data_IF_435002671388
#
_entry.id   IF_435002671388
#
_cell.length_a   1.000
_cell.length_b   1.000
_cell.length_c   1.000
_cell.angle_alpha   90.00
_cell.angle_beta   90.00
_cell.angle_gamma   90.00
#
_symmetry.space_group_name_H-M   'P 1'
#
loop_
_entity.id
_entity.type
_entity.pdbx_description
1 polymer ?
#
# COMPACT_ATOMS: atom_id res chain seq x y z
N UNK A 1 12.64 57.06 -7.92
CA UNK A 1 12.38 55.96 -7.21
C UNK A 1 11.49 54.60 -7.58
N UNK A 2 12.23 53.76 -8.49
CA UNK A 2 11.20 52.81 -9.01
C UNK A 2 11.65 51.61 -7.98
N UNK A 3 10.83 50.41 -7.12
CA UNK A 3 11.28 49.95 -6.20
C UNK A 3 11.32 48.33 -6.99
N UNK A 4 12.66 48.29 -7.26
CA UNK A 4 12.67 46.97 -7.60
C UNK A 4 12.16 45.93 -6.74
N UNK A 5 10.84 44.93 -6.96
CA UNK A 5 10.78 44.44 -6.92
C UNK A 5 11.52 43.27 -6.50
N UNK A 6 12.18 43.15 -5.06
CA UNK A 6 13.19 41.62 -5.18
C UNK A 6 11.81 40.28 -4.91
N UNK A 7 12.13 39.40 -5.80
CA UNK A 7 11.64 38.14 -5.80
C UNK A 7 12.18 37.49 -4.86
N UNK A 8 11.60 37.07 -3.28
CA UNK A 8 12.10 36.99 -2.20
C UNK A 8 11.76 35.29 -2.33
N UNK A 9 12.81 34.68 -2.77
CA UNK A 9 12.49 32.83 -3.14
C UNK A 9 12.68 32.45 -1.46
N UNK A 10 11.71 31.92 -0.89
CA UNK A 10 12.06 30.99 0.55
C UNK A 10 12.66 29.75 0.45
N UNK A 11 13.40 29.37 1.40
CA UNK A 11 13.80 28.25 1.46
C UNK A 11 14.13 27.97 2.19
N UNK A 12 13.74 25.99 2.64
CA UNK A 12 13.05 25.56 3.82
C UNK A 12 15.01 24.39 4.29
N UNK A 13 15.43 24.67 5.25
CA UNK A 13 16.57 23.90 5.76
C UNK A 13 16.19 22.67 6.78
N UNK A 14 16.66 21.48 6.36
CA UNK A 14 16.57 20.53 7.49
C UNK A 14 18.02 20.38 7.78
N UNK A 15 18.10 20.05 9.25
CA UNK A 15 19.17 19.77 9.92
C UNK A 15 19.56 18.50 10.48
N UNK A 16 19.50 17.34 10.38
CA UNK A 16 20.13 16.21 10.35
C UNK A 16 21.80 15.83 11.01
N UNK A 17 21.61 15.72 12.85
CA UNK A 17 22.97 14.21 12.77
C UNK A 17 22.67 13.67 13.41
N UNK A 18 23.04 12.72 12.46
CA UNK A 18 23.51 11.19 12.62
C UNK A 18 24.19 10.20 14.05
N UNK A 19 24.14 9.49 14.53
CA UNK A 19 24.73 8.35 15.19
C UNK A 19 24.83 7.02 14.51
N UNK A 20 23.40 6.61 13.93
CA UNK A 20 23.56 5.45 13.90
C UNK A 20 23.88 4.65 12.23
N UNK A 21 24.67 5.69 11.55
CA UNK A 21 25.10 5.66 10.62
C UNK A 21 26.33 6.06 10.25
N UNK A 22 27.05 5.69 11.49
CA UNK A 22 28.64 6.17 11.23
C UNK A 22 29.53 5.31 10.16
N UNK A 23 29.04 4.44 9.68
CA UNK A 23 29.82 4.38 8.47
C UNK A 23 29.29 4.75 6.90
N UNK A 24 27.97 4.50 7.01
CA UNK A 24 27.43 4.95 5.50
C UNK A 24 28.04 5.91 4.90
N UNK A 25 27.83 7.50 5.75
CA UNK A 25 28.23 8.87 5.44
C UNK A 25 29.49 9.81 4.94
N UNK A 26 30.12 8.69 5.76
CA UNK A 26 31.77 8.71 5.49
C UNK A 26 32.04 7.49 4.75
N UNK A 27 31.38 7.67 3.42
CA UNK A 27 31.32 6.79 2.61
C UNK A 27 32.67 6.43 2.01
N UNK A 28 33.41 5.50 2.10
CA UNK A 28 34.59 5.07 1.44
C UNK A 28 34.16 4.48 -0.09
N UNK A 29 34.55 5.67 -0.95
CA UNK A 29 33.64 5.44 -2.15
C UNK A 29 34.94 4.82 -3.27
N UNK A 30 36.13 4.68 -2.86
CA UNK A 30 37.10 3.95 -4.06
C UNK A 30 38.11 3.67 -3.37
N UNK A 31 38.97 2.22 -3.38
CA UNK A 31 40.08 2.17 -3.69
C UNK A 31 40.71 2.35 -4.91
N UNK A 32 41.90 3.58 -4.76
CA UNK A 32 42.72 3.42 -5.80
C UNK A 32 43.97 2.52 -5.57
N UNK A 33 44.59 1.63 -6.25
CA UNK A 33 45.75 1.14 -6.44
C UNK A 33 46.99 1.84 -6.84
N UNK A 34 47.59 2.59 -6.38
CA UNK A 34 49.25 2.98 -7.10
C UNK A 34 50.24 2.17 -6.45
N UNK A 35 50.83 1.05 -7.00
CA UNK A 35 51.40 0.42 -6.72
C UNK A 35 50.64 -0.44 -4.98
N UNK A 36 52.00 -0.27 -4.50
CA UNK A 36 51.46 -1.72 -3.04
C UNK A 36 50.69 -0.67 -2.15
N UNK A 37 50.59 0.61 -2.12
CA UNK A 37 49.68 1.69 -1.50
C UNK A 37 47.94 1.61 -1.88
N UNK A 38 47.46 1.13 -0.54
CA UNK A 38 46.12 1.13 -0.63
C UNK A 38 45.40 2.78 -0.71
N UNK A 39 44.66 3.42 -1.41
CA UNK A 39 44.14 5.03 -1.37
C UNK A 39 42.65 4.69 -0.92
N UNK A 40 42.58 4.75 0.13
CA UNK A 40 40.65 4.86 0.06
C UNK A 40 40.34 6.47 0.55
N UNK A 41 39.75 6.73 -0.81
CA UNK A 41 39.00 8.24 -1.08
C UNK A 41 37.77 7.74 -0.32
N UNK A 42 37.55 9.22 1.25
CA UNK A 42 36.47 9.50 1.94
C UNK A 42 35.89 10.36 1.07
N UNK A 43 34.27 10.42 0.55
CA UNK A 43 33.55 11.48 0.26
C UNK A 43 32.46 11.57 1.48
N UNK A 44 32.51 12.91 1.82
CA UNK A 44 31.68 13.21 3.29
C UNK A 44 30.72 13.94 2.31
N UNK A 45 29.01 13.44 2.44
CA UNK A 45 27.87 14.25 1.68
C UNK A 45 28.06 15.44 2.74
N UNK A 46 27.86 16.52 2.77
CA UNK A 46 27.91 17.43 3.81
C UNK A 46 25.88 17.92 3.38
N UNK A 47 25.39 17.46 2.61
CA UNK A 47 23.66 18.67 2.21
C UNK A 47 23.34 17.10 0.82
N UNK A 48 21.63 17.46 1.03
CA UNK A 48 21.01 17.13 -0.36
C UNK A 48 20.66 18.24 -0.54
N UNK A 49 20.09 18.75 -1.53
CA UNK A 49 19.12 19.47 -2.24
C UNK A 49 18.05 19.31 -3.02
N UNK A 50 16.86 19.42 -3.10
CA UNK A 50 15.90 19.29 -3.84
C UNK A 50 14.81 20.92 -4.13
N UNK A 51 15.16 21.34 -4.97
CA UNK A 51 14.46 22.27 -5.60
C UNK A 51 14.85 23.68 -4.75
N UNK A 52 13.97 24.00 -3.50
CA UNK A 52 14.21 24.86 -2.13
C UNK A 52 14.33 24.61 -1.12
N UNK A 53 14.41 23.18 -1.00
CA UNK A 53 14.61 22.31 0.04
C UNK A 53 16.10 21.86 0.27
N UNK A 54 16.40 22.46 1.16
CA UNK A 54 17.99 22.06 1.48
C UNK A 54 18.28 21.40 2.71
N UNK A 55 19.02 20.04 2.90
CA UNK A 55 19.33 19.48 4.06
C UNK A 55 20.61 19.07 4.03
N UNK A 56 20.80 20.25 5.92
CA UNK A 56 22.16 19.87 5.75
C UNK A 56 22.52 18.35 6.71
N UNK A 57 23.37 18.01 6.61
CA UNK A 57 24.05 16.46 7.24
C UNK A 57 25.39 16.83 8.65
N UNK A 58 25.75 16.74 9.75
CA UNK A 58 27.05 16.74 10.35
C UNK A 58 26.69 15.95 11.74
N UNK A 59 27.76 15.63 12.20
CA UNK A 59 28.19 14.73 13.24
C UNK A 59 28.36 15.62 14.21
N UNK A 60 28.29 16.89 14.69
CA UNK A 60 28.50 17.53 15.44
C UNK A 60 27.91 19.05 15.62
N UNK A 61 27.37 19.94 16.65
CA UNK A 61 27.16 21.23 16.25
C UNK A 61 27.87 22.35 15.67
N UNK A 62 29.40 21.80 15.55
CA UNK A 62 29.99 22.75 15.44
C UNK A 62 30.00 22.90 14.09
N UNK A 63 30.44 21.52 13.26
CA UNK A 63 30.53 21.30 11.64
C UNK A 63 28.97 21.93 11.59
N UNK A 64 28.11 21.96 11.98
CA UNK A 64 26.55 21.96 11.14
C UNK A 64 26.48 23.66 11.44
N UNK A 65 26.89 24.46 12.59
CA UNK A 65 27.13 25.78 12.32
C UNK A 65 28.08 26.13 10.88
N UNK A 66 29.46 25.41 11.25
CA UNK A 66 30.24 25.77 9.68
C UNK A 66 29.15 25.63 8.26
N UNK A 67 28.61 24.80 8.64
CA UNK A 67 27.68 24.62 7.47
C UNK A 67 26.92 25.76 7.30
N UNK A 68 26.05 26.17 8.48
CA UNK A 68 25.28 27.28 8.35
C UNK A 68 25.63 28.36 7.72
N UNK A 69 27.28 28.66 8.25
CA UNK A 69 27.92 30.04 8.27
C UNK A 69 28.08 30.01 6.41
N UNK A 70 28.55 28.88 5.62
CA UNK A 70 28.70 28.32 4.39
C UNK A 70 27.69 28.84 3.72
N UNK A 71 26.64 28.15 4.24
CA UNK A 71 24.67 28.21 3.31
C UNK A 71 24.71 29.87 3.39
N UNK A 72 24.57 30.47 4.40
CA UNK A 72 24.34 32.04 4.94
C UNK A 72 25.22 32.82 3.94
N UNK A 73 26.67 32.61 3.63
CA UNK A 73 27.34 33.60 2.82
C UNK A 73 26.77 33.26 1.43
N UNK A 74 26.60 32.28 0.99
CA UNK A 74 26.19 31.37 -0.46
C UNK A 74 24.81 32.25 -0.35
N UNK A 75 23.79 31.85 0.62
CA UNK A 75 23.06 32.84 0.17
C UNK A 75 22.50 34.75 0.10
N UNK A 76 23.35 35.10 0.81
CA UNK A 76 23.91 36.40 1.00
C UNK A 76 24.10 36.76 -0.87
N UNK A 77 25.31 36.18 -1.18
CA UNK A 77 25.95 36.29 -2.47
C UNK A 77 25.19 36.11 -3.52
N UNK A 78 23.87 35.55 -3.72
CA UNK A 78 22.78 34.68 -4.35
C UNK A 78 21.35 35.63 -3.76
N UNK A 79 21.22 36.59 -3.05
CA UNK A 79 20.25 36.93 -2.78
C UNK A 79 19.18 36.30 -2.22
N UNK A 80 19.45 34.61 -1.56
CA UNK A 80 18.35 33.87 -1.35
C UNK A 80 18.49 34.28 0.27
N UNK A 81 16.68 33.95 0.45
CA UNK A 81 16.56 34.25 2.05
C UNK A 81 15.93 33.25 2.59
N UNK A 82 17.05 32.37 3.86
CA UNK A 82 16.17 31.25 4.35
C UNK A 82 15.23 31.40 5.01
N UNK A 83 13.99 30.72 5.50
CA UNK A 83 12.90 31.03 6.41
C UNK A 83 12.80 30.22 7.37
N UNK A 84 13.22 31.09 8.63
CA UNK A 84 13.65 29.70 10.07
C UNK A 84 12.03 29.04 10.17
N UNK A 85 10.96 29.72 9.64
CA UNK A 85 9.69 29.28 10.03
C UNK A 85 9.47 27.58 9.47
N UNK A 86 9.96 27.63 8.24
CA UNK A 86 10.21 26.54 7.75
C UNK A 86 11.02 25.87 7.76
N UNK A 87 12.20 25.77 8.18
CA UNK A 87 13.56 25.31 8.75
C UNK A 87 13.79 24.46 10.53
N UNK A 88 14.19 23.58 10.56
CA UNK A 88 14.16 23.33 11.70
C UNK A 88 15.43 22.25 11.75
N UNK A 89 15.78 22.16 13.02
CA UNK A 89 16.91 20.94 13.50
C UNK A 89 16.47 20.17 13.84
N UNK A 90 16.27 18.82 13.67
CA UNK A 90 16.13 17.19 13.80
C UNK A 90 17.46 16.63 14.32
N UNK A 91 17.59 16.29 15.82
CA UNK A 91 18.89 15.56 16.26
C UNK A 91 18.69 13.87 16.46
N UNK A 92 19.23 13.30 15.92
CA UNK A 92 18.89 11.69 16.16
C UNK A 92 20.38 11.24 17.22
N UNK A 93 20.76 11.76 17.95
CA UNK A 93 21.26 11.18 18.88
C UNK A 93 20.87 11.22 20.47
N UNK A 94 20.71 10.02 21.00
CA UNK A 94 20.63 9.80 22.44
C UNK A 94 21.44 10.32 23.94
N UNK A 95 22.41 11.37 23.36
CA UNK A 95 23.51 11.79 24.09
C UNK A 95 22.79 13.34 24.29
N UNK A 96 23.46 13.90 25.32
CA UNK A 96 22.95 15.46 25.44
C UNK A 96 23.31 16.23 24.51
N UNK A 97 23.02 16.88 23.57
CA UNK A 97 23.70 17.96 22.45
C UNK A 97 24.02 18.98 23.11
N UNK A 98 25.67 19.21 22.74
CA UNK A 98 26.19 20.87 23.10
C UNK A 98 24.80 21.43 23.18
N UNK A 99 24.66 23.44 23.23
CA UNK A 99 24.27 24.25 23.43
C UNK A 99 23.93 24.27 21.66
N UNK A 100 22.34 23.85 21.83
CA UNK A 100 22.14 23.81 20.49
C UNK A 100 21.06 24.87 20.02
N UNK A 101 20.64 25.77 20.99
CA UNK A 101 20.48 27.10 21.25
C UNK A 101 20.48 27.93 19.98
N UNK A 102 21.99 27.74 19.74
CA UNK A 102 22.76 28.50 18.98
C UNK A 102 23.07 28.34 17.25
N UNK A 103 22.01 27.33 16.88
CA UNK A 103 21.96 27.69 15.37
C UNK A 103 21.53 27.95 14.73
N UNK A 104 22.06 29.42 14.06
CA UNK A 104 21.71 30.40 13.06
C UNK A 104 21.91 30.38 11.14
N UNK A 105 20.65 30.76 10.58
CA UNK A 105 20.84 30.90 9.52
C UNK A 105 20.72 32.49 9.27
N UNK A 106 21.54 32.80 8.38
CA UNK A 106 21.82 34.56 8.30
C UNK A 106 21.37 34.97 9.19
N UNK A 107 22.12 35.02 10.46
CA UNK A 107 21.37 35.89 12.09
C UNK A 107 20.40 35.29 12.23
N UNK A 108 19.42 34.31 12.36
CA UNK A 108 18.27 33.92 12.56
C UNK A 108 18.34 32.68 13.12
N UNK A 109 17.46 32.31 14.59
CA UNK A 109 17.75 31.01 15.17
C UNK A 109 16.96 30.02 14.25
N UNK A 110 17.29 29.14 14.37
CA UNK A 110 17.07 28.24 13.83
C UNK A 110 15.79 27.04 14.89
N UNK A 111 14.59 26.97 15.17
CA UNK A 111 14.30 25.65 16.13
C UNK A 111 14.75 24.69 16.29
N UNK A 112 14.33 24.22 16.85
CA UNK A 112 15.07 22.87 17.14
C UNK A 112 13.60 21.91 17.11
N UNK A 113 13.31 20.83 16.35
CA UNK A 113 12.35 20.18 16.43
C UNK A 113 12.14 18.48 16.45
N UNK A 114 11.61 17.57 17.34
CA UNK A 114 11.51 16.24 17.21
C UNK A 114 10.98 15.83 16.29
N UNK A 115 10.22 16.28 15.43
CA UNK A 115 9.77 15.80 13.50
C UNK A 115 10.08 16.58 12.91
N UNK A 116 10.08 16.48 12.14
CA UNK A 116 10.38 17.33 10.17
C UNK A 116 9.81 16.54 9.23
N UNK A 117 8.91 17.14 8.08
CA UNK A 117 8.48 16.89 7.08
C UNK A 117 9.31 17.01 5.59
N UNK A 118 10.21 15.87 5.30
CA UNK A 118 10.88 16.43 3.99
C UNK A 118 10.36 15.41 2.69
N UNK A 119 10.02 16.49 1.75
CA UNK A 119 9.62 15.43 0.68
C UNK A 119 8.33 14.27 1.00
N UNK A 120 7.20 14.97 2.05
CA UNK A 120 6.20 14.11 2.22
C UNK A 120 6.39 13.16 3.18
N UNK A 121 8.07 12.51 3.28
CA UNK A 121 8.28 11.68 4.86
C UNK A 121 8.68 12.19 5.82
N UNK A 122 7.62 12.25 7.09
CA UNK A 122 8.00 12.39 8.64
C UNK A 122 9.11 11.51 9.29
N UNK A 123 10.71 12.51 9.53
CA UNK A 123 11.42 11.62 10.39
C UNK A 123 10.94 12.27 11.90
N UNK A 124 11.30 11.55 12.61
CA UNK A 124 11.37 11.69 14.22
C UNK A 124 12.91 11.31 14.84
N UNK A 125 13.16 12.06 15.91
CA UNK A 125 13.82 11.53 16.44
C UNK A 125 14.14 10.60 17.42
N UNK A 126 12.62 10.20 17.58
CA UNK A 126 13.11 8.49 18.45
C UNK A 126 13.64 7.64 17.42
N UNK A 127 13.99 6.44 18.65
CA UNK A 127 14.36 5.55 18.33
C UNK A 127 14.32 4.60 16.81
N UNK A 128 12.52 4.71 16.41
CA UNK A 128 12.68 4.40 15.16
C UNK A 128 12.10 5.62 14.68
N UNK A 129 13.07 6.18 13.87
CA UNK A 129 12.85 7.43 12.91
C UNK A 129 11.87 7.79 12.13
N UNK A 130 11.59 6.43 11.76
CA UNK A 130 9.66 6.88 10.68
C UNK A 130 8.11 6.73 11.88
N UNK A 131 8.48 6.49 12.93
CA UNK A 131 7.31 6.23 14.14
C UNK A 131 6.07 7.47 13.63
N UNK A 132 6.37 8.26 13.48
CA UNK A 132 5.34 9.64 13.21
C UNK A 132 4.85 9.27 11.76
N UNK A 133 6.04 8.96 11.12
CA UNK A 133 5.10 8.98 9.75
C UNK A 133 4.37 8.00 9.60
N UNK A 134 4.95 6.61 10.11
CA UNK A 134 3.81 5.53 10.03
C UNK A 134 2.01 5.84 10.77
N UNK A 135 1.97 6.95 11.70
CA UNK A 135 1.31 7.24 12.85
C UNK A 135 0.65 8.31 11.67
N UNK A 136 0.72 8.73 10.56
CA UNK A 136 0.42 9.68 9.67
C UNK A 136 0.18 9.07 8.50
N UNK A 137 0.28 8.16 8.46
CA UNK A 137 0.20 7.15 7.53
C UNK A 137 -1.00 6.13 7.15
N UNK A 138 -0.93 5.48 8.61
CA UNK A 138 -2.51 4.88 9.03
C UNK A 138 -3.79 5.93 9.12
N UNK A 139 -3.57 7.37 10.32
CA UNK A 139 -4.78 8.14 9.84
C UNK A 139 -5.14 8.29 8.34
N UNK A 140 -4.02 8.68 7.38
CA UNK A 140 -4.09 8.58 6.20
C UNK A 140 -4.98 7.74 5.04
N UNK A 141 -4.78 6.21 5.68
CA UNK A 141 -5.59 5.58 5.08
C UNK A 141 -7.13 5.73 5.61
N UNK A 142 -7.12 5.79 6.76
CA UNK A 142 -8.99 5.87 7.47
C UNK A 142 -9.23 7.09 6.89
N UNK A 143 -8.54 8.22 6.71
CA UNK A 143 -8.92 9.21 5.66
C UNK A 143 -9.28 9.07 4.69
N UNK A 144 -8.86 8.54 3.67
CA UNK A 144 -8.87 8.33 2.51
C UNK A 144 -10.02 7.11 2.23
N UNK A 145 -10.52 6.42 2.97
CA UNK A 145 -11.46 5.31 3.04
C UNK A 145 -12.48 6.12 3.50
N UNK A 146 -12.61 7.02 4.23
CA UNK A 146 -14.04 7.86 4.88
C UNK A 146 -14.05 8.80 3.54
N UNK A 147 -13.66 9.58 2.90
CA UNK A 147 -13.55 10.03 1.52
C UNK A 147 -13.88 8.99 0.57
N UNK A 148 -13.87 7.85 0.29
CA UNK A 148 -14.79 6.88 -0.69
C UNK A 148 -15.72 7.07 -0.59
N UNK A 149 -15.72 6.40 0.95
CA UNK A 149 -17.04 6.13 1.66
C UNK A 149 -18.28 7.39 1.03
N UNK A 150 -17.92 8.93 1.77
CA UNK A 150 -18.75 9.96 1.57
C UNK A 150 -19.00 10.53 -0.48
N UNK A 151 -17.93 10.28 -0.78
CA UNK A 151 -18.25 10.56 -2.41
C UNK A 151 -18.98 9.71 -3.46
N UNK A 152 -19.09 8.25 -2.89
CA UNK A 152 -19.46 7.05 -3.19
C UNK A 152 -20.87 6.94 -3.19
N UNK A 153 -20.91 7.29 -2.02
CA UNK A 153 -22.36 7.27 -1.63
C UNK A 153 -24.06 7.12 -2.45
N UNK A 154 -23.45 8.19 -3.20
CA UNK A 154 -24.28 8.49 -4.19
C UNK A 154 -24.10 8.38 -5.61
N UNK A 155 -22.99 7.47 -5.59
CA UNK A 155 -22.55 7.53 -7.16
C UNK A 155 -23.50 6.27 -7.76
N UNK A 156 -22.88 6.51 -9.27
CA UNK A 156 -24.19 6.03 -9.85
C UNK A 156 -23.61 4.57 -10.35
N UNK A 157 -22.51 3.79 -10.08
CA UNK A 157 -21.53 2.63 -9.73
C UNK A 157 -20.76 2.23 -8.82
N UNK A 158 -21.27 2.06 -7.76
CA UNK A 158 -20.34 1.99 -6.32
C UNK A 158 -19.00 0.93 -6.50
N UNK A 159 -19.27 0.13 -7.52
CA UNK A 159 -18.30 -1.48 -7.29
C UNK A 159 -16.97 -0.69 -7.95
N UNK A 160 -17.53 0.00 -9.10
CA UNK A 160 -16.12 0.24 -10.13
C UNK A 160 -15.74 1.74 -9.76
N UNK A 161 -16.70 2.74 -8.98
CA UNK A 161 -16.10 3.71 -8.26
C UNK A 161 -14.99 3.75 -7.55
N UNK A 162 -15.44 3.02 -6.38
CA UNK A 162 -14.73 2.80 -5.83
C UNK A 162 -13.41 1.75 -5.86
N UNK A 163 -13.41 0.93 -6.86
CA UNK A 163 -12.59 0.61 -7.25
C UNK A 163 -11.23 1.27 -8.11
N UNK A 164 -11.94 2.00 -9.07
CA UNK A 164 -11.28 2.93 -9.35
C UNK A 164 -10.49 3.99 -8.31
N UNK A 165 -11.74 4.88 -7.29
CA UNK A 165 -11.14 5.78 -6.79
C UNK A 165 -10.00 4.73 -5.69
N UNK A 166 -10.03 3.89 -5.01
CA UNK A 166 -9.01 3.30 -4.22
C UNK A 166 -7.70 2.72 -4.77
N UNK A 167 -7.58 2.55 -6.25
CA UNK A 167 -6.70 2.25 -6.96
C UNK A 167 -5.43 3.56 -7.65
N UNK A 168 -6.51 4.50 -8.01
CA UNK A 168 -6.04 5.68 -8.57
C UNK A 168 -5.69 6.92 -7.59
N UNK A 169 -6.84 6.96 -6.58
CA UNK A 169 -6.53 7.94 -5.58
C UNK A 169 -6.03 7.48 -4.18
N UNK A 170 -6.32 6.09 -3.40
CA UNK A 170 -5.59 5.91 -2.41
C UNK A 170 -4.48 5.10 -2.05
N UNK A 171 -4.33 4.45 -3.29
CA UNK A 171 -2.94 3.25 -3.17
C UNK A 171 -2.04 4.58 -3.88
N UNK A 172 -1.73 5.16 -4.71
CA UNK A 172 -0.88 6.26 -4.64
C UNK A 172 -0.63 7.11 -3.62
N UNK A 173 -1.58 7.94 -3.05
CA UNK A 173 -1.07 8.82 -1.71
C UNK A 173 -0.66 7.43 -0.43
N UNK A 174 -0.85 6.19 -0.41
CA UNK A 174 -0.32 5.46 0.57
C UNK A 174 0.47 4.80 0.58
N UNK A 175 1.29 4.59 -1.01
CA UNK A 175 2.18 4.08 -1.05
C UNK A 175 3.44 5.09 -1.75
N UNK A 176 3.62 6.15 -1.38
CA UNK A 176 4.47 7.63 -1.51
C UNK A 176 5.50 6.79 -0.73
N UNK A 177 6.91 7.10 -1.50
CA UNK A 177 8.04 7.10 -0.32
C UNK A 177 8.14 5.14 -0.18
N UNK A 178 7.20 4.54 -0.63
CA UNK A 178 7.58 3.45 -0.24
C UNK A 178 8.73 2.51 -1.00
N UNK A 179 9.36 2.94 -1.76
CA UNK A 179 10.71 2.11 -2.28
C UNK A 179 11.94 2.37 -1.53
N UNK A 180 11.92 3.89 -0.22
CA UNK A 180 12.94 3.98 0.53
C UNK A 180 12.45 3.95 1.30
N UNK A 181 11.10 3.99 2.09
CA UNK A 181 10.94 3.55 3.29
C UNK A 181 10.53 2.14 3.86
N UNK A 182 10.51 1.99 5.06
CA UNK A 182 10.50 0.54 5.52
C UNK A 182 9.41 0.11 6.60
N UNK A 183 8.35 -0.01 6.73
CA UNK A 183 7.38 -0.10 6.81
C UNK A 183 7.36 -1.12 8.15
N UNK A 184 6.53 -0.66 9.50
CA UNK A 184 6.45 -2.32 10.42
C UNK A 184 5.47 -2.80 9.94
N UNK A 185 5.33 -4.02 10.22
CA UNK A 185 4.04 -5.03 10.15
C UNK A 185 3.00 -5.06 10.43
N UNK A 186 2.91 -4.19 11.68
CA UNK A 186 1.62 -3.71 12.62
C UNK A 186 1.37 -2.23 11.45
N UNK A 187 1.78 -1.44 10.89
CA UNK A 187 1.44 -0.26 9.72
C UNK A 187 0.67 -1.30 8.54
N UNK A 188 1.78 -1.98 8.09
CA UNK A 188 1.34 -2.83 6.94
C UNK A 188 -0.10 -3.77 6.74
N UNK A 189 -0.21 -3.88 7.87
CA UNK A 189 -1.70 -4.79 8.24
C UNK A 189 -2.94 -3.81 8.95
N UNK A 190 -2.44 -2.45 8.90
CA UNK A 190 -3.44 -1.50 8.91
C UNK A 190 -3.70 -1.41 7.93
N UNK A 191 -2.79 -1.03 6.77
CA UNK A 191 -3.16 -0.57 5.54
C UNK A 191 -3.67 -1.69 4.68
N UNK A 192 -3.49 -2.76 4.65
CA UNK A 192 -4.20 -3.95 4.54
C UNK A 192 -5.82 -3.96 5.18
N UNK A 193 -5.94 -3.92 6.45
CA UNK A 193 -7.23 -3.59 6.79
C UNK A 193 -8.01 -3.02 6.18
N UNK A 194 -7.37 -1.35 5.86
CA UNK A 194 -8.55 -0.05 5.20
C UNK A 194 -8.53 -0.75 3.97
N UNK A 195 -7.75 -1.44 3.19
CA UNK A 195 -7.93 -2.01 2.19
C UNK A 195 -9.23 -3.31 1.96
N UNK A 196 -9.03 -4.05 2.72
CA UNK A 196 -9.98 -4.67 2.87
C UNK A 196 -11.74 -4.51 2.79
N UNK A 197 -11.63 -2.92 4.06
CA UNK A 197 -12.77 -2.99 4.53
C UNK A 197 -13.23 -1.81 3.08
N UNK A 198 -12.44 -1.24 2.39
CA UNK A 198 -12.65 -0.60 0.93
C UNK A 198 -13.37 -1.74 -0.18
N UNK A 199 -13.05 -2.88 -0.05
CA UNK A 199 -13.16 -3.89 -0.82
C UNK A 199 -14.26 -4.79 -0.65
N UNK A 200 -15.22 -4.70 0.87
CA UNK A 200 -16.03 -5.03 1.35
C UNK A 200 -17.03 -3.82 1.31
N UNK A 201 -16.94 -2.17 0.91
CA UNK A 201 -17.57 -1.39 0.87
C UNK A 201 -17.92 -1.67 -0.85
N UNK A 202 -17.30 -1.68 -1.54
CA UNK A 202 -17.26 -1.89 -2.81
C UNK A 202 -18.45 -2.94 -3.32
N UNK A 203 -18.14 -3.85 -2.25
CA UNK A 203 -19.16 -4.63 -3.12
C UNK A 203 -20.66 -4.94 -2.11
N UNK A 204 -20.81 -3.70 -1.27
CA UNK A 204 -22.38 -3.72 -0.43
C UNK A 204 -22.31 -4.95 0.48
N UNK A 205 -21.04 -5.58 1.03
CA UNK A 205 -20.79 -6.70 2.28
C UNK A 205 -20.38 -5.99 3.57
N UNK A 206 -20.25 -4.96 3.95
CA UNK A 206 -19.98 -4.19 4.99
C UNK A 206 -19.76 -4.83 6.44
N UNK A 207 -20.88 -5.51 6.35
CA UNK A 207 -21.70 -6.05 7.78
C UNK A 207 -21.22 -7.66 7.71
N UNK A 208 -20.65 -8.71 6.35
CA UNK A 208 -19.86 -9.93 6.54
C UNK A 208 -18.54 -9.70 6.59
N UNK A 209 -18.37 -11.05 7.28
CA UNK A 209 -17.02 -11.58 7.46
C UNK A 209 -16.59 -12.68 6.26
N UNK A 210 -16.17 -12.30 5.43
CA UNK A 210 -15.87 -12.88 4.18
C UNK A 210 -14.21 -12.91 3.80
N UNK A 211 -13.71 -14.22 3.21
CA UNK A 211 -12.67 -14.40 2.86
C UNK A 211 -11.51 -13.51 2.14
N UNK A 212 -10.10 -12.89 2.69
CA UNK A 212 -9.43 -12.28 2.19
C UNK A 212 -8.95 -12.53 0.61
N UNK A 213 -8.86 -13.44 0.46
CA UNK A 213 -8.65 -14.01 -1.19
C UNK A 213 -9.58 -14.09 -2.11
N UNK A 214 -11.24 -13.84 -1.82
CA UNK A 214 -12.24 -13.47 -2.27
C UNK A 214 -12.51 -12.04 -2.77
N UNK A 215 -11.57 -10.87 -1.54
CA UNK A 215 -11.92 -9.26 -1.87
C UNK A 215 -10.84 -8.92 -2.76
N UNK A 216 -9.42 -9.57 -2.28
CA UNK A 216 -8.87 -8.92 -3.46
C UNK A 216 -8.76 -9.49 -4.89
N UNK A 217 -9.42 -10.84 -5.35
CA UNK A 217 -9.89 -11.35 -6.31
C UNK A 217 -10.83 -10.51 -7.14
N UNK A 218 -12.15 -10.10 -6.42
CA UNK A 218 -12.76 -9.75 -6.80
C UNK A 218 -12.88 -8.36 -7.26
N UNK A 219 -11.61 -7.48 -7.23
CA UNK A 219 -10.88 -5.96 -6.72
C UNK A 219 -10.27 -5.86 -7.80
N UNK A 220 -9.38 -7.03 -8.20
CA UNK A 220 -8.02 -7.13 -8.91
C UNK A 220 -7.12 -5.76 -8.25
N UNK A 221 -7.23 -6.39 -6.79
CA UNK A 221 -6.30 -5.09 -6.09
C UNK A 221 -5.00 -5.88 -5.67
N UNK A 222 -3.65 -5.36 -5.77
CA UNK A 222 -2.42 -5.94 -5.23
C UNK A 222 -2.64 -6.02 -3.51
N UNK A 223 -1.56 -6.63 -3.05
CA UNK A 223 -1.56 -6.25 -1.62
C UNK A 223 -0.64 -4.93 -1.23
N UNK A 224 -0.38 -4.59 -0.55
CA UNK A 224 0.60 -2.69 -0.29
C UNK A 224 1.74 -3.98 -0.21
N UNK A 225 1.81 -5.16 0.45
CA UNK A 225 3.49 -5.89 0.64
C UNK A 225 3.81 -6.35 -1.15
N UNK A 226 3.08 -6.44 -2.00
CA UNK A 226 3.68 -6.39 -3.59
C UNK A 226 4.19 -5.46 -4.14
N UNK A 227 3.31 -3.93 -3.85
CA UNK A 227 3.31 -2.82 -3.86
C UNK A 227 4.88 -2.38 -3.92
N UNK A 228 5.18 -2.59 -2.68
CA UNK A 228 6.67 -2.75 -1.69
C UNK A 228 7.92 -3.58 -2.51
N UNK A 229 7.22 -4.70 -2.79
CA UNK A 229 8.05 -5.44 -3.00
C UNK A 229 8.50 -4.78 -4.53
N UNK A 230 7.61 -4.65 -5.55
CA UNK A 230 7.85 -4.08 -7.06
C UNK A 230 8.59 -2.97 -6.71
N UNK A 231 8.25 -1.78 -5.97
CA UNK A 231 8.81 -0.56 -5.48
C UNK A 231 10.07 -0.69 -5.63
N UNK A 232 10.56 -1.34 -4.16
CA UNK A 232 11.81 -1.45 -3.44
C UNK A 232 12.91 -2.01 -4.20
N UNK A 233 12.44 -3.06 -5.03
CA UNK A 233 13.12 -3.80 -5.62
C UNK A 233 13.68 -3.19 -7.34
N UNK A 234 12.50 -2.61 -7.82
CA UNK A 234 12.71 -1.43 -9.04
C UNK A 234 13.46 -0.16 -8.97
N UNK A 235 13.74 0.13 -7.48
CA UNK A 235 14.27 1.33 -6.45
C UNK A 235 15.99 0.83 -6.79
N UNK A 236 16.19 -0.07 -6.32
CA UNK A 236 17.84 -0.95 -6.22
C UNK A 236 18.07 -1.03 -7.20
N UNK A 237 17.49 -2.02 -8.26
CA UNK A 237 18.14 -2.61 -9.06
C UNK A 237 18.37 -0.95 -10.35
N UNK A 238 17.34 0.02 -9.81
CA UNK A 238 17.77 1.36 -10.82
C UNK A 238 19.36 1.79 -10.22
N UNK A 239 19.06 1.72 -8.53
CA UNK A 239 20.57 2.34 -8.10
C UNK A 239 21.78 1.66 -8.08
N UNK A 240 21.73 0.29 -8.58
CA UNK A 240 22.84 -0.57 -9.13
C UNK A 240 23.55 -0.62 -10.39
N UNK A 241 22.34 -0.03 -11.26
CA UNK A 241 23.00 0.80 -12.63
C UNK A 241 23.35 1.37 -12.87
N UNK A 242 22.98 2.35 -11.97
CA UNK A 242 23.70 3.91 -12.00
C UNK A 242 25.20 3.80 -12.02
N UNK A 243 26.06 4.86 -12.64
CA UNK A 243 27.42 5.15 -12.78
C UNK A 243 28.10 4.65 -11.35
N UNK A 244 29.07 4.76 -11.54
CA UNK A 244 29.79 4.87 -9.75
C UNK A 244 30.12 6.04 -9.11
N UNK A 245 30.16 7.90 -10.26
CA UNK A 245 30.06 8.62 -9.91
C UNK A 245 29.10 9.02 -9.24
N UNK A 246 27.88 8.48 -9.55
CA UNK A 246 26.23 8.61 -8.74
C UNK A 246 26.54 8.69 -6.99
N UNK A 247 25.89 9.74 -6.45
CA UNK A 247 26.12 9.04 -4.77
C UNK A 247 25.09 7.94 -4.15
N UNK A 248 23.80 8.06 -5.21
CA UNK A 248 23.30 6.47 -4.55
C UNK A 248 24.26 5.33 -4.93
N UNK A 249 24.59 5.34 -5.88
CA UNK A 249 25.32 4.45 -6.24
C UNK A 249 26.10 4.22 -5.42
N UNK A 250 27.50 5.40 -5.06
CA UNK A 250 28.51 5.31 -4.20
C UNK A 250 28.00 5.18 -2.97
N UNK A 251 27.03 5.47 -2.04
CA UNK A 251 26.15 4.93 -0.90
C UNK A 251 26.03 3.34 -0.82
N UNK A 252 25.22 2.82 -2.00
CA UNK A 252 25.24 1.16 -2.02
C UNK A 252 26.25 0.72 -1.31
N UNK A 253 27.28 0.93 -2.52
CA UNK A 253 28.59 0.13 -2.73
C UNK A 253 29.37 0.30 -1.44
N UNK A 254 29.61 1.38 -0.95
CA UNK A 254 30.19 1.64 0.64
C UNK A 254 29.44 1.41 1.81
N UNK A 255 28.03 0.71 1.57
CA UNK A 255 27.00 0.31 2.45
C UNK A 255 27.60 -1.53 2.65
N UNK A 256 27.75 -1.95 1.52
CA UNK A 256 28.25 -3.13 1.41
C UNK A 256 29.71 -3.50 1.75
N UNK A 257 30.67 -2.48 1.25
CA UNK A 257 31.96 -2.49 1.75
C UNK A 257 32.36 -2.49 3.51
N UNK A 258 31.67 -1.60 4.07
CA UNK A 258 31.32 -2.01 5.59
C UNK A 258 30.70 -2.63 6.22
N UNK A 259 29.90 -3.41 5.31
CA UNK A 259 28.94 -4.31 5.72
C UNK A 259 27.68 -3.93 6.52
N UNK A 260 27.14 -2.63 6.51
CA UNK A 260 25.96 -2.35 7.15
C UNK A 260 25.02 -2.40 6.01
N UNK A 261 23.65 -3.04 7.15
CA UNK A 261 22.74 -3.04 6.34
C UNK A 261 21.69 -2.28 6.58
N UNK A 262 20.92 -1.59 5.98
CA UNK A 262 20.10 -0.64 6.69
C UNK A 262 18.78 -1.16 6.13
N UNK A 263 17.70 -0.70 7.37
CA UNK A 263 16.03 -1.54 7.12
C UNK A 263 15.67 -1.83 5.78
N UNK A 264 16.02 -0.66 5.26
CA UNK A 264 15.66 -0.43 3.90
C UNK A 264 15.87 -1.64 2.80
N UNK A 265 17.22 -1.92 3.20
CA UNK A 265 17.74 -2.86 2.45
C UNK A 265 17.45 -4.50 2.59
N UNK A 266 17.96 -4.36 3.96
CA UNK A 266 17.33 -6.01 4.98
C UNK A 266 15.98 -6.41 3.86
N UNK A 267 15.14 -5.18 4.41
CA UNK A 267 13.24 -5.41 3.70
C UNK A 267 13.67 -5.71 1.82
N UNK A 268 14.17 -5.19 1.56
CA UNK A 268 14.45 -5.55 -0.02
C UNK A 268 14.52 -6.96 -0.17
N UNK A 269 15.77 -7.82 0.59
CA UNK A 269 16.55 -8.74 0.36
C UNK A 269 15.41 -9.64 0.78
N UNK A 270 14.59 -9.41 1.90
CA UNK A 270 13.28 -10.61 2.12
C UNK A 270 12.33 -10.24 1.22
N UNK A 271 11.90 -9.14 0.65
CA UNK A 271 11.09 -8.91 -0.17
C UNK A 271 11.49 -10.10 -1.49
N UNK A 272 13.01 -10.11 -1.95
CA UNK A 272 13.36 -10.64 -3.02
C UNK A 272 13.49 -12.21 -2.30
N UNK A 273 13.68 -12.70 -2.20
CA UNK A 273 13.48 -13.96 -1.60
C UNK A 273 12.00 -14.43 -1.43
N UNK A 274 11.08 -13.59 -0.77
CA UNK A 274 9.87 -13.68 -0.51
C UNK A 274 9.06 -14.66 -1.89
N UNK A 275 9.37 -13.65 -3.46
CA UNK A 275 8.66 -13.20 -4.22
C UNK A 275 9.55 -14.45 -5.58
N UNK A 276 10.79 -14.91 -4.62
CA UNK A 276 11.53 -15.60 -5.73
C UNK A 276 12.14 -15.15 -6.95
N UNK A 277 12.87 -13.63 -6.18
CA UNK A 277 13.45 -12.34 -7.31
C UNK A 277 15.20 -12.62 -6.87
N UNK A 278 15.37 -14.08 -6.55
CA UNK A 278 16.57 -13.73 -6.18
C UNK A 278 17.89 -14.21 -7.40
N UNK A 279 17.14 -14.93 -8.32
CA UNK A 279 17.58 -15.64 -10.11
C UNK A 279 17.45 -14.05 -10.79
N UNK A 280 16.67 -13.09 -10.50
CA UNK A 280 16.33 -12.42 -11.09
C UNK A 280 17.35 -10.88 -11.55
N UNK A 281 18.33 -10.84 -12.47
CA UNK A 281 19.24 -10.14 -12.90
C UNK A 281 19.00 -9.25 -14.08
N UNK A 282 19.55 -7.43 -13.98
CA UNK A 282 19.13 -6.57 -15.06
C UNK A 282 20.23 -6.87 -15.74
N UNK A 283 19.60 -7.20 -17.42
CA UNK A 283 20.16 -7.96 -18.30
C UNK A 283 21.02 -6.01 -18.87
N UNK A 284 22.09 -6.12 -19.65
CA UNK A 284 22.50 -5.14 -20.48
C UNK A 284 22.57 -5.49 -21.83
N UNK A 285 22.64 -3.95 -22.51
CA UNK A 285 22.82 -3.95 -24.00
C UNK A 285 24.20 -4.53 -24.53
N UNK A 286 24.66 -4.42 -25.86
CA UNK A 286 25.45 -4.50 -25.98
C UNK A 286 26.97 -3.44 -26.07
N UNK A 287 26.27 -1.95 -25.42
CA UNK A 287 26.92 -1.13 -25.37
C UNK A 287 27.14 -0.68 -23.47
N UNK A 288 26.50 -1.35 -22.76
CA UNK A 288 26.55 -2.20 -21.25
C UNK A 288 25.22 -0.81 -20.41
N UNK A 289 24.73 -0.49 -21.21
CA UNK A 289 23.34 0.31 -20.98
C UNK A 289 22.04 -1.00 -20.19
N UNK A 290 22.19 -0.74 -19.34
CA UNK A 290 20.96 -1.72 -18.32
C UNK A 290 19.53 -1.54 -19.00
N UNK A 291 18.90 -2.92 -19.16
CA UNK A 291 17.73 -2.94 -19.75
C UNK A 291 16.73 -2.99 -18.65
N UNK A 292 16.57 -2.07 -18.05
CA UNK A 292 15.18 -1.63 -16.29
C UNK A 292 14.08 -2.11 -16.55
N UNK A 293 13.93 -1.73 -18.43
CA UNK A 293 12.57 -1.87 -18.47
C UNK A 293 12.09 -3.14 -19.19
N UNK A 294 13.04 -4.42 -19.30
CA UNK A 294 12.80 -5.73 -19.48
C UNK A 294 12.94 -6.23 -17.93
N UNK A 295 13.41 -5.87 -16.97
CA UNK A 295 13.72 -6.17 -15.51
C UNK A 295 12.23 -5.75 -14.84
N UNK A 296 12.14 -4.48 -14.93
CA UNK A 296 10.54 -4.08 -14.32
C UNK A 296 9.44 -5.05 -15.00
N UNK A 297 9.49 -5.52 -16.31
CA UNK A 297 8.14 -6.38 -16.54
C UNK A 297 8.34 -7.70 -16.05
N UNK A 298 9.71 -8.31 -16.31
CA UNK A 298 9.97 -9.49 -15.24
C UNK A 298 9.81 -9.82 -14.07
N UNK A 299 10.05 -8.80 -13.52
CA UNK A 299 9.67 -8.66 -11.59
C UNK A 299 8.37 -8.72 -11.85
N UNK A 300 7.75 -7.67 -12.33
CA UNK A 300 6.44 -8.03 -12.30
C UNK A 300 5.49 -9.23 -12.67
N UNK A 301 5.67 -9.32 -13.37
CA UNK A 301 5.40 -11.19 -13.60
C UNK A 301 5.59 -12.00 -12.65
N UNK A 302 7.01 -12.01 -12.04
CA UNK A 302 7.62 -13.06 -11.41
C UNK A 302 6.48 -12.52 -9.67
N UNK A 303 6.66 -11.37 -9.50
CA UNK A 303 5.83 -10.98 -8.17
C UNK A 303 4.18 -11.47 -8.20
N UNK A 304 3.40 -11.14 -9.65
CA UNK A 304 2.18 -11.81 -9.81
C UNK A 304 2.15 -13.05 -9.77
N UNK A 305 3.26 -13.92 -10.40
CA UNK A 305 2.79 -15.40 -10.47
C UNK A 305 3.12 -16.00 -8.71
N UNK A 306 3.97 -15.65 -8.18
CA UNK A 306 3.60 -15.95 -6.50
C UNK A 306 2.88 -15.25 -5.70
N UNK A 307 2.03 -14.36 -6.41
CA UNK A 307 0.64 -13.86 -5.52
C UNK A 307 -0.31 -14.95 -5.61
N UNK A 308 -0.67 -15.11 -7.14
CA UNK A 308 -1.77 -15.82 -7.77
C UNK A 308 -1.71 -17.33 -7.26
N UNK A 309 -0.03 -17.87 -6.65
CA UNK A 309 -0.21 -19.06 -6.15
C UNK A 309 -0.45 -18.97 -4.72
N UNK A 310 -0.04 -17.85 -3.68
CA UNK A 310 -0.63 -17.91 -2.36
C UNK A 310 -1.93 -17.68 -2.42
N UNK A 311 -2.45 -17.28 -3.71
CA UNK A 311 -4.38 -17.04 -3.51
C UNK A 311 -4.55 -17.97 -3.63
N UNK A 312 -3.95 -18.66 -4.67
CA UNK A 312 -4.68 -20.44 -4.55
C UNK A 312 -4.38 -21.14 -3.21
N UNK A 313 -3.43 -21.30 -2.93
CA UNK A 313 -2.71 -21.86 -1.28
C UNK A 313 -4.03 -21.48 -0.32
N UNK A 314 -3.84 -19.66 -0.22
CA UNK A 314 -4.84 -19.44 0.79
C UNK A 314 -6.37 -19.60 0.55
N UNK A 315 -6.67 -20.15 -0.83
CA UNK A 315 -8.48 -20.91 -1.06
C UNK A 315 -8.11 -22.18 -0.21
N UNK A 316 -7.29 -23.06 -0.56
CA UNK A 316 -7.02 -24.41 -0.54
C UNK A 316 -7.91 -25.16 0.68
N UNK A 317 -7.75 -24.58 1.80
CA UNK A 317 -8.25 -24.74 3.30
C UNK A 317 -9.62 -24.48 2.99
N UNK A 318 -10.52 -23.75 2.73
CA UNK A 318 -11.42 -22.96 2.74
C UNK A 318 -13.10 -23.29 1.72
N UNK A 319 -13.54 -24.42 2.64
CA UNK A 319 -14.93 -25.37 2.28
C UNK A 319 -15.83 -24.27 1.75
N UNK A 320 -16.06 -22.45 2.24
CA UNK A 320 -16.89 -21.61 1.52
C UNK A 320 -16.27 -21.28 0.21
N UNK A 321 -15.29 -21.36 -0.27
CA UNK A 321 -14.63 -20.77 -1.46
C UNK A 321 -14.48 -22.28 -2.57
N UNK A 322 -14.71 -23.01 -2.14
CA UNK A 322 -14.94 -24.25 -2.91
C UNK A 322 -15.33 -24.23 -3.92
N UNK A 323 -16.56 -23.61 -4.37
CA UNK A 323 -16.97 -23.47 -6.13
C UNK A 323 -17.05 -22.03 -6.52
N UNK A 324 -16.14 -21.83 -5.72
CA UNK A 324 -15.10 -19.71 -6.17
C UNK A 324 -13.88 -20.73 -6.88
N UNK A 325 -13.45 -21.36 -6.15
CA UNK A 325 -11.52 -21.68 -6.79
C UNK A 325 -11.75 -22.84 -7.53
N UNK A 326 -12.98 -23.46 -8.01
CA UNK A 326 -13.01 -24.58 -8.81
C UNK A 326 -13.10 -23.74 -10.39
N UNK A 327 -14.02 -22.80 -10.11
CA UNK A 327 -14.13 -21.99 -11.65
C UNK A 327 -13.08 -20.87 -11.64
N UNK A 328 -12.93 -19.99 -10.73
CA UNK A 328 -12.42 -18.53 -11.04
C UNK A 328 -11.04 -19.15 -11.45
N UNK A 329 -10.40 -19.03 -12.37
CA UNK A 329 -9.33 -19.07 -13.15
C UNK A 329 -8.25 -18.22 -12.88
N UNK A 330 -8.84 -16.50 -12.77
CA UNK A 330 -7.76 -15.62 -12.33
C UNK A 330 -8.43 -14.43 -11.22
N UNK A 331 -7.48 -13.59 -10.53
CA UNK A 331 -7.94 -12.86 -9.69
C UNK A 331 -8.75 -11.08 -10.59
N UNK A 332 -9.13 -11.79 -11.86
CA UNK A 332 -9.86 -10.63 -12.23
C UNK A 332 -11.50 -10.75 -12.48
N UNK A 333 -11.91 -9.75 -12.31
CA UNK A 333 -13.71 -9.90 -11.95
C UNK A 333 -14.36 -9.27 -13.38
N UNK A 334 -14.90 -9.67 -14.27
CA UNK A 334 -15.32 -9.73 -15.16
C UNK A 334 -16.54 -8.51 -15.22
N UNK A 335 -16.01 -6.96 -16.11
CA UNK A 335 -17.00 -6.15 -16.45
C UNK A 335 -18.72 -6.31 -16.06
N UNK A 336 -18.68 -5.30 -14.99
CA UNK A 336 -20.59 -5.31 -14.93
C UNK A 336 -21.10 -6.38 -14.00
N UNK A 337 -20.11 -7.28 -13.37
CA UNK A 337 -21.08 -8.65 -12.63
C UNK A 337 -21.46 -7.93 -11.17
N UNK A 338 -21.08 -6.43 -10.90
CA UNK A 338 -22.03 -5.93 -9.93
C UNK A 338 -22.56 -4.40 -10.18
N UNK A 339 -23.39 -4.45 -9.51
CA UNK A 339 -24.28 -3.05 -9.48
C UNK A 339 -24.68 -2.62 -8.29
N UNK A 340 -25.91 -1.51 -8.06
CA UNK A 340 -26.14 -0.58 -6.73
C UNK A 340 -26.71 -1.57 -6.19
N UNK A 341 -27.20 -2.61 -6.75
CA UNK A 341 -28.91 -3.45 -6.50
C UNK A 341 -28.34 -4.18 -5.02
N UNK A 342 -29.39 -4.64 -4.11
CA UNK A 342 -29.43 -5.58 -2.86
C UNK A 342 -29.01 -6.95 -3.45
N UNK A 343 -29.49 -7.12 -4.84
CA UNK A 343 -29.23 -8.49 -5.60
C UNK A 343 -27.83 -8.77 -6.06
N UNK A 344 -26.91 -7.62 -6.47
CA UNK A 344 -25.49 -7.69 -6.46
C UNK A 344 -25.08 -7.72 -4.94
N UNK A 345 -25.25 -7.19 -4.11
CA UNK A 345 -24.41 -7.47 -2.58
C UNK A 345 -25.18 -8.89 -2.22
N UNK A 346 -26.23 -9.69 -2.54
CA UNK A 346 -26.13 -10.86 -2.12
C UNK A 346 -25.25 -11.79 -3.16
N UNK A 347 -25.35 -11.53 -4.93
CA UNK A 347 -24.78 -12.24 -5.38
C UNK A 347 -23.24 -12.40 -4.94
N UNK A 348 -22.68 -11.30 -4.51
CA UNK A 348 -20.99 -11.47 -4.09
C UNK A 348 -21.00 -12.34 -2.81
N UNK A 349 -21.98 -12.27 -1.92
CA UNK A 349 -21.98 -13.54 -0.98
C UNK A 349 -22.00 -14.63 -1.54
N UNK A 350 -23.07 -15.05 -2.15
CA UNK A 350 -23.16 -16.52 -3.30
C UNK A 350 -22.04 -16.78 -3.56
N UNK A 351 -20.96 -15.40 -4.99
CA UNK A 351 -20.02 -15.98 -5.13
C UNK A 351 -18.70 -16.73 -3.75
N UNK A 352 -18.65 -15.75 -2.48
CA UNK A 352 -17.98 -16.43 -1.73
C UNK A 352 -18.91 -17.52 -0.46
N UNK A 353 -19.57 -17.98 -1.45
CA UNK A 353 -20.28 -18.88 -0.39
C UNK A 353 -20.56 -19.19 0.69
N UNK A 354 -20.88 -17.65 1.07
CA UNK A 354 -21.86 -16.70 2.08
C UNK A 354 -23.20 -16.64 2.33
N UNK A 355 -24.15 -16.55 1.60
CA UNK A 355 -25.08 -16.63 1.00
C UNK A 355 -25.64 -16.87 2.05
N UNK A 356 -26.40 -16.07 3.11
CA UNK A 356 -27.37 -16.05 4.57
C UNK A 356 -28.61 -16.96 4.53
N UNK A 357 -28.74 -18.57 3.83
CA UNK A 357 -29.80 -19.34 3.71
C UNK A 357 -29.48 -19.92 4.81
N UNK A 358 -30.72 -20.56 5.44
CA UNK A 358 -30.90 -21.17 6.62
C UNK A 358 -29.99 -22.59 6.89
N UNK A 359 -29.41 -22.81 5.87
CA UNK A 359 -27.95 -23.58 5.98
C UNK A 359 -27.09 -23.33 6.76
N UNK A 360 -26.29 -22.15 5.61
CA UNK A 360 -25.49 -21.62 6.61
C UNK A 360 -25.79 -20.95 7.91
N UNK A 361 -27.24 -20.93 8.53
CA UNK A 361 -27.39 -20.04 9.26
C UNK A 361 -27.50 -21.16 10.66
N UNK A 362 -27.58 -22.25 10.07
CA UNK A 362 -28.05 -23.45 11.48
C UNK A 362 -27.30 -23.26 12.56
N UNK A 363 -26.08 -22.57 12.75
CA UNK A 363 -25.14 -22.67 13.84
C UNK A 363 -25.63 -21.49 14.44
N UNK A 364 -26.21 -20.44 14.01
CA UNK A 364 -26.14 -18.93 14.65
C UNK A 364 -26.98 -18.86 15.23
N UNK A 365 -28.73 -19.59 14.59
CA UNK A 365 -29.89 -19.72 14.74
C UNK A 365 -30.65 -20.72 15.40
N UNK A 366 -30.47 -21.99 16.09
CA UNK A 366 -31.06 -22.76 16.02
C UNK A 366 -32.34 -23.25 15.45
N UNK A 367 -32.12 -23.15 14.33
CA UNK A 367 -33.91 -22.62 13.52
C UNK A 367 -33.66 -24.23 12.53
N UNK A 368 -34.95 -24.66 11.95
CA UNK A 368 -34.98 -25.64 11.49
C UNK A 368 -33.90 -25.40 9.45
N UNK A 369 -33.26 -26.08 9.02
CA UNK A 369 -32.53 -25.76 7.94
C UNK A 369 -33.73 -26.01 6.51
N UNK A 370 -34.95 -26.13 6.61
CA UNK A 370 -35.41 -26.38 5.35
C UNK A 370 -36.05 -24.81 4.71
N UNK A 371 -36.51 -24.90 3.25
CA UNK A 371 -36.85 -23.51 2.47
C UNK A 371 -37.75 -23.35 2.96
N UNK A 372 -38.30 -22.43 3.17
CA UNK A 372 -39.47 -21.94 3.88
C UNK A 372 -40.59 -22.27 2.51
N UNK A 373 -40.21 -22.41 1.28
CA UNK A 373 -40.80 -22.20 -0.13
C UNK A 373 -41.05 -23.67 -0.49
N UNK A 374 -40.46 -24.77 -0.11
CA UNK A 374 -40.97 -25.94 -0.73
C UNK A 374 -41.24 -26.77 0.42
N UNK A 375 -40.78 -26.24 1.72
CA UNK A 375 -40.67 -26.88 3.10
C UNK A 375 -40.21 -28.74 3.15
N UNK A 376 -39.09 -29.00 2.28
CA UNK A 376 -39.17 -29.79 2.03
C UNK A 376 -37.33 -30.67 2.07
N UNK A 377 -36.85 -29.36 1.42
CA UNK A 377 -35.21 -29.56 1.08
C UNK A 377 -34.71 -29.08 2.02
N UNK A 378 -33.54 -29.06 2.66
CA UNK A 378 -32.57 -27.83 2.99
C UNK A 378 -31.89 -26.48 2.33
N UNK A 379 -32.55 -25.45 2.61
CA UNK A 379 -32.16 -23.97 1.87
C UNK A 379 -30.64 -23.98 1.83
N UNK A 380 -30.34 -24.52 0.60
CA UNK A 380 -28.70 -24.04 0.16
C UNK A 380 -28.75 -22.93 -0.88
N UNK A 381 -27.61 -22.68 -0.74
CA UNK A 381 -26.93 -21.82 -2.07
C UNK A 381 -27.97 -22.04 -3.02
N UNK A 382 -27.44 -23.62 -3.85
CA UNK A 382 -27.98 -24.20 -4.85
C UNK A 382 -29.85 -23.92 -5.09
N UNK A 383 -29.71 -24.62 -4.21
CA UNK A 383 -31.89 -24.47 -3.48
C UNK A 383 -32.33 -23.15 -4.06
N UNK A 384 -31.63 -22.19 -3.83
CA UNK A 384 -32.34 -20.62 -3.44
C UNK A 384 -31.82 -20.19 -4.76
N UNK A 385 -30.58 -20.68 -5.62
CA UNK A 385 -30.72 -20.32 -6.63
C UNK A 385 -31.56 -20.83 -7.73
N UNK A 386 -31.75 -21.90 -7.84
CA UNK A 386 -32.89 -22.56 -8.62
C UNK A 386 -34.38 -22.89 -8.51
N UNK A 387 -34.57 -21.84 -7.51
CA UNK A 387 -35.99 -22.02 -7.20
C UNK A 387 -36.30 -23.72 -6.61
N UNK A 388 -35.69 -24.23 -5.83
CA UNK A 388 -36.01 -25.29 -4.90
C UNK A 388 -36.42 -26.43 -5.97
N UNK A 389 -35.28 -26.28 -7.34
CA UNK A 389 -34.98 -27.79 -8.53
C UNK A 389 -33.99 -27.74 -8.88
N UNK A 390 -33.03 -27.76 -7.77
CA UNK A 390 -31.10 -28.01 -7.81
C UNK A 390 -31.19 -29.24 -8.53
N UNK A 391 -31.87 -30.26 -8.12
CA UNK A 391 -31.65 -32.25 -8.69
C UNK A 391 -32.17 -31.72 -10.06
N UNK A 392 -32.16 -30.85 -10.92
CA UNK A 392 -32.03 -30.45 -12.40
C UNK A 392 -31.11 -29.93 -12.71
N UNK A 393 -30.23 -29.60 -12.37
CA UNK A 393 -29.21 -28.52 -12.41
C UNK A 393 -27.48 -28.87 -11.76
N UNK A 394 -26.34 -28.77 -12.91
CA UNK A 394 -25.22 -29.18 -12.63
C UNK A 394 -24.51 -28.13 -11.98
N UNK A 395 -23.08 -28.20 -11.91
CA UNK A 395 -22.35 -27.27 -10.59
C UNK A 395 -21.77 -26.16 -11.53
N UNK A 396 -21.83 -26.89 -13.20
CA UNK A 396 -21.02 -25.72 -14.06
C UNK A 396 -22.62 -25.14 -14.59
N UNK A 397 -24.11 -25.18 -14.53
CA UNK A 397 -24.94 -24.53 -14.07
C UNK A 397 -25.17 -23.18 -13.18
N UNK A 398 -24.69 -23.82 -11.57
CA UNK A 398 -24.93 -22.63 -10.66
C UNK A 398 -23.60 -21.97 -10.88
N UNK A 399 -22.16 -22.02 -11.20
CA UNK A 399 -21.13 -21.52 -11.74
C UNK A 399 -21.67 -20.46 -12.49
N UNK A 400 -22.39 -20.57 -13.85
CA UNK A 400 -22.89 -19.64 -14.87
C UNK A 400 -23.53 -18.91 -14.03
N UNK A 401 -24.79 -19.14 -13.56
CA UNK A 401 -25.34 -18.46 -12.85
C UNK A 401 -24.49 -17.23 -11.44
N UNK A 402 -24.04 -17.90 -11.06
CA UNK A 402 -23.34 -17.21 -10.05
C UNK A 402 -22.31 -15.77 -11.54
N UNK A 403 -21.72 -16.20 -12.46
CA UNK A 403 -20.74 -15.38 -12.94
C UNK A 403 -19.45 -16.13 -13.02
N UNK A 404 -19.24 -17.45 -12.43
CA UNK A 404 -17.74 -17.88 -12.21
C UNK A 404 -17.28 -18.57 -13.76
N UNK A 405 -18.10 -19.15 -14.70
CA UNK A 405 -17.71 -18.99 -16.03
C UNK A 405 -16.61 -18.52 -16.84
N UNK A 406 -16.03 -18.96 -17.94
CA UNK A 406 -15.32 -18.29 -18.97
C UNK A 406 -15.48 -17.62 -19.47
N UNK A 407 -16.61 -17.67 -20.30
CA UNK A 407 -17.53 -16.16 -20.49
C UNK A 407 -18.65 -16.09 -19.88
N UNK A 408 -18.64 -14.54 -19.10
CA UNK A 408 -19.60 -14.14 -19.02
C UNK A 408 -20.89 -14.12 -19.51
N UNK A 409 -21.62 -14.53 -18.78
CA UNK A 409 -23.57 -14.43 -19.29
C UNK A 409 -23.69 -13.37 -18.75
N UNK A 410 -24.32 -12.01 -18.96
CA UNK A 410 -24.33 -11.15 -18.45
C UNK A 410 -26.34 -10.95 -18.33
N UNK A 411 -27.13 -11.56 -18.83
CA UNK A 411 -28.05 -11.68 -18.75
C UNK A 411 -28.77 -13.05 -17.95
N UNK A 412 -27.92 -13.97 -17.52
CA UNK A 412 -28.01 -14.85 -16.53
C UNK A 412 -27.79 -14.87 -15.22
N UNK A 413 -26.71 -13.67 -15.10
CA UNK A 413 -25.80 -13.37 -13.71
C UNK A 413 -27.09 -11.92 -13.27
N UNK A 414 -27.48 -11.09 -14.53
CA UNK A 414 -28.92 -10.08 -14.22
C UNK A 414 -29.95 -11.04 -13.64
N UNK A 415 -30.31 -12.16 -14.47
CA UNK A 415 -31.49 -12.80 -13.49
C UNK A 415 -31.28 -13.61 -11.64
N UNK A 416 -30.12 -13.84 -12.02
CA UNK A 416 -29.38 -14.24 -10.62
C UNK A 416 -29.84 -13.10 -9.46
N UNK A 417 -29.29 -11.85 -9.91
CA UNK A 417 -29.16 -10.87 -9.04
C UNK A 417 -30.83 -10.83 -8.38
N UNK A 418 -31.94 -10.53 -9.57
CA UNK A 418 -33.26 -10.55 -9.48
C UNK A 418 -33.49 -11.12 -8.52
N UNK A 419 -33.67 -12.66 -8.69
CA UNK A 419 -33.85 -13.76 -8.19
C UNK A 419 -33.41 -13.36 -6.61
N UNK A 420 -31.90 -13.34 -6.44
CA UNK A 420 -32.19 -13.19 -4.78
C UNK A 420 -32.27 -12.05 -4.11
N UNK A 421 -32.86 -11.08 -5.39
CA UNK A 421 -33.25 -9.85 -4.40
C UNK A 421 -34.63 -9.83 -4.27
N UNK A 422 -35.47 -11.28 -4.55
CA UNK A 422 -37.20 -11.42 -4.44
C UNK A 422 -36.90 -12.09 -3.22
N UNK A 423 -36.13 -13.18 -3.32
CA UNK A 423 -35.89 -13.91 -1.90
C UNK A 423 -35.19 -13.33 -0.93
N UNK A 424 -34.45 -12.50 -0.79
CA UNK A 424 -33.92 -11.40 0.77
C UNK A 424 -35.57 -10.68 0.79
N UNK A 425 -36.44 -10.12 -0.25
CA UNK A 425 -37.63 -9.32 0.38
C UNK A 425 -38.64 -10.63 0.76
N UNK A 426 -38.73 -11.38 0.55
CA UNK A 426 -39.41 -12.75 0.97
C UNK A 426 -39.25 -12.68 2.44
N UNK A 427 -37.98 -13.32 2.72
CA UNK A 427 -37.42 -13.63 4.14
C UNK A 427 -38.02 -12.74 4.73
N UNK A 428 -37.50 -11.24 4.70
CA UNK A 428 -37.80 -10.52 5.74
C UNK A 428 -39.27 -9.87 5.77
N UNK A 429 -40.26 -10.35 4.99
CA UNK A 429 -41.48 -9.86 5.19
C UNK A 429 -41.91 -11.19 6.21
N UNK A 430 -41.70 -12.68 6.09
CA UNK A 430 -41.82 -13.85 6.57
C UNK A 430 -41.25 -13.19 8.04
N UNK A 431 -39.96 -13.02 8.67
CA UNK A 431 -39.46 -12.32 9.50
C UNK A 431 -40.57 -11.19 10.26
N UNK A 432 -41.05 -10.34 9.54
CA UNK A 432 -42.13 -9.11 10.38
C UNK A 432 -43.23 -9.63 10.57
N UNK A 433 -43.82 -10.57 9.64
CA UNK A 433 -45.02 -10.81 10.05
C UNK A 433 -45.05 -11.75 11.54
N UNK A 434 -43.80 -12.26 11.39
CA UNK A 434 -43.39 -13.34 12.98
C UNK A 434 -43.22 -12.64 14.27
N UNK A 435 -42.93 -11.87 14.32
CA UNK A 435 -43.06 -9.88 14.95
C UNK A 435 -43.41 -9.34 15.15
N UNK A 436 -44.87 -9.55 14.66
CA UNK A 436 -45.66 -8.65 14.83
C UNK A 436 -46.35 -9.53 16.72
N UNK A 437 -46.85 -8.70 17.25
CA UNK A 437 -47.23 -8.83 18.30
C UNK A 437 -48.76 -9.25 18.14
N UNK A 438 -49.38 -10.90 18.59
CA UNK A 438 -50.94 -10.97 18.31
C UNK A 438 -51.65 -9.92 19.21
N UNK A 439 -52.19 -9.03 18.93
CA UNK A 439 -53.30 -8.03 19.19
C UNK A 439 -54.31 -8.63 19.49
N UNK A 440 -54.38 -9.76 20.66
CA UNK A 440 -55.74 -10.45 21.05
C UNK A 440 -57.09 -9.06 21.30
N UNK A 441 -57.73 -9.31 20.42
CA UNK A 441 -59.14 -8.04 20.82
C UNK A 441 -60.00 -9.03 22.12
#
# INVERSE_FOLDING_TARGET
MQSEASCSYTYSILLTRYQILESAFSAVVGVQYEGTTRRVNHHTIPGLLFADDLVLMAHNCKELQELLVITSAFGRTRQLTFNPKKSAVVVFSNHSIGDSSRLQVQGKVLPVSHEYTYLGITLSDEQNYLSKHEEKLEMMAKKTLHQMHAQILWGFHKFEMSRAYWKGVAVPKLTYGNAVTTMTAKTAEALEKAQREAARWALSITGWRVANEFLSSELNWSSFEEREAKSKLRYFARIQSMPDSRWPKMMLNAMDLQKIRTKAYEKMEALRSKFDCDTLTVEHDEERGALLGVYYRRLAEKVKTMQDKAWEEGMAGKSTLEMYRTHKESRTTATHTYDNSRGSALLALARAGILPTKCFNIFLTASDNYCERCGVHPETLAHVIFKCNEFYHTNEDLAARLGLSKELNPALVHETKRLLGAWDRERRKGSAEKLAPEVKG
#
